data_IF_271162151455
#
_entry.id   IF_271162151455
#
_cell.length_a   1.000
_cell.length_b   1.000
_cell.length_c   1.000
_cell.angle_alpha   90.00
_cell.angle_beta   90.00
_cell.angle_gamma   90.00
#
_symmetry.space_group_name_H-M   'P 1'
#
loop_
_entity.id
_entity.type
_entity.pdbx_description
1 polymer ?
#
# COMPACT_ATOMS: atom_id res chain seq x y z
N UNK A 1 -50.92 1.53 -15.79
CA UNK A 1 -50.11 2.69 -16.32
C UNK A 1 -49.49 3.51 -15.37
N UNK A 2 -50.82 4.07 -14.35
CA UNK A 2 -49.50 5.02 -12.94
C UNK A 2 -48.50 4.10 -12.66
N UNK A 3 -48.50 2.58 -12.48
CA UNK A 3 -47.41 1.74 -11.63
C UNK A 3 -45.90 1.92 -12.19
N UNK A 4 -46.12 1.55 -13.73
CA UNK A 4 -44.67 2.30 -14.14
C UNK A 4 -44.41 3.43 -14.16
N UNK A 5 -45.27 4.32 -14.63
CA UNK A 5 -44.45 5.50 -14.32
C UNK A 5 -44.51 6.44 -12.84
N UNK A 6 -44.67 5.91 -11.74
CA UNK A 6 -44.17 5.71 -10.14
C UNK A 6 -42.74 4.95 -10.09
N UNK A 7 -43.03 3.76 -10.05
CA UNK A 7 -41.60 2.74 -10.59
C UNK A 7 -40.24 3.09 -10.91
N UNK A 8 -40.40 3.69 -12.16
CA UNK A 8 -39.31 4.15 -12.65
C UNK A 8 -38.77 5.29 -12.25
N UNK A 9 -38.98 6.44 -12.13
CA UNK A 9 -38.51 7.16 -11.47
C UNK A 9 -37.58 6.86 -9.86
N UNK A 10 -38.70 5.85 -9.43
CA UNK A 10 -37.73 5.54 -7.65
C UNK A 10 -36.18 4.60 -8.07
N UNK A 11 -36.78 3.33 -9.74
CA UNK A 11 -36.00 2.37 -10.08
C UNK A 11 -34.70 3.13 -10.98
N UNK A 12 -34.65 4.20 -11.56
CA UNK A 12 -34.03 5.36 -11.92
C UNK A 12 -32.86 5.83 -10.84
N UNK A 13 -33.64 6.15 -9.45
CA UNK A 13 -33.26 7.23 -8.77
C UNK A 13 -32.07 6.02 -7.31
N UNK A 14 -32.31 4.64 -7.56
CA UNK A 14 -31.95 3.44 -7.14
C UNK A 14 -30.44 3.14 -7.80
N UNK A 15 -31.03 3.29 -9.14
CA UNK A 15 -29.64 2.74 -10.39
C UNK A 15 -28.73 4.29 -10.18
N UNK A 16 -29.44 5.64 -10.33
CA UNK A 16 -28.01 6.58 -10.09
C UNK A 16 -27.53 7.06 -8.41
N UNK A 17 -28.27 6.16 -7.45
CA UNK A 17 -28.01 6.27 -5.84
C UNK A 17 -27.02 5.13 -5.88
N UNK A 18 -26.91 3.47 -6.53
CA UNK A 18 -26.02 2.19 -6.93
C UNK A 18 -25.01 2.59 -7.49
N UNK A 19 -25.25 3.57 -8.87
CA UNK A 19 -23.69 4.58 -9.32
C UNK A 19 -22.91 5.27 -8.51
N UNK A 20 -23.94 6.46 -7.95
CA UNK A 20 -22.97 7.67 -7.21
C UNK A 20 -22.31 6.52 -6.31
N UNK A 21 -23.00 5.96 -5.88
CA UNK A 21 -22.40 4.90 -3.98
C UNK A 21 -21.06 4.14 -5.10
N UNK A 22 -21.23 3.40 -5.75
CA UNK A 22 -19.88 2.97 -6.53
C UNK A 22 -18.71 3.86 -6.91
N UNK A 23 -19.01 4.91 -7.42
CA UNK A 23 -18.44 5.84 -7.40
C UNK A 23 -17.62 6.56 -6.85
N UNK A 24 -18.29 6.77 -5.57
CA UNK A 24 -18.08 6.97 -4.22
C UNK A 24 -16.96 6.69 -3.25
N UNK A 25 -17.17 4.93 -3.49
CA UNK A 25 -16.08 4.34 -2.98
C UNK A 25 -15.52 3.66 -3.95
N UNK A 26 -15.38 3.82 -4.91
CA UNK A 26 -14.30 3.65 -5.67
C UNK A 26 -12.88 4.67 -5.59
N UNK A 27 -13.45 5.96 -5.62
CA UNK A 27 -13.04 7.05 -5.39
C UNK A 27 -12.42 7.43 -3.26
N UNK A 28 -13.20 6.55 -2.55
CA UNK A 28 -12.69 6.76 -1.54
C UNK A 28 -11.95 5.38 -1.49
N UNK A 29 -11.68 4.27 -1.76
CA UNK A 29 -10.93 3.12 -1.86
C UNK A 29 -9.18 3.23 -2.70
N UNK A 30 -9.65 4.38 -3.69
CA UNK A 30 -8.26 4.56 -4.41
C UNK A 30 -7.31 5.83 -2.98
N UNK A 31 -8.08 6.33 -2.57
CA UNK A 31 -7.57 7.91 -1.49
C UNK A 31 -7.12 6.97 -0.75
N UNK A 32 -7.88 5.79 0.26
CA UNK A 32 -7.51 5.04 1.09
C UNK A 32 -5.94 4.16 0.73
N UNK A 33 -6.00 3.67 -0.21
CA UNK A 33 -5.46 2.54 -1.01
C UNK A 33 -3.79 3.71 -1.25
N UNK A 34 -3.87 4.48 -1.82
CA UNK A 34 -2.83 6.26 -2.15
C UNK A 34 -2.33 6.16 -0.31
N UNK A 35 -3.21 6.32 0.56
CA UNK A 35 -2.57 7.05 1.85
C UNK A 35 -2.15 5.85 2.56
N UNK A 36 -2.23 4.76 2.59
CA UNK A 36 -2.14 3.16 3.01
C UNK A 36 -0.81 3.04 2.44
N UNK A 37 -0.16 2.54 1.20
CA UNK A 37 0.47 2.36 0.33
C UNK A 37 1.66 2.68 0.33
N UNK A 38 1.27 4.03 -0.42
CA UNK A 38 2.48 5.33 -0.34
C UNK A 38 3.21 5.51 0.63
N UNK A 39 1.88 6.49 1.43
CA UNK A 39 2.45 7.70 2.69
C UNK A 39 2.81 6.78 3.78
N UNK A 40 1.85 5.93 4.30
CA UNK A 40 2.04 4.84 5.92
C UNK A 40 3.48 4.05 5.11
N UNK A 41 3.72 3.44 4.20
CA UNK A 41 5.23 2.65 3.78
C UNK A 41 6.02 3.72 4.01
N UNK A 42 6.80 4.91 3.28
CA UNK A 42 7.44 5.73 3.02
C UNK A 42 7.75 6.21 4.66
N UNK A 43 6.72 6.53 5.28
CA UNK A 43 6.69 7.19 6.66
C UNK A 43 7.32 6.10 7.49
N UNK A 44 6.95 4.74 7.06
CA UNK A 44 7.09 3.76 8.39
C UNK A 44 8.91 3.22 8.04
N UNK A 45 9.48 3.13 6.55
CA UNK A 45 10.40 3.18 6.25
C UNK A 45 11.93 3.81 7.13
N UNK A 46 11.38 5.52 6.81
CA UNK A 46 12.12 6.62 7.15
C UNK A 46 12.08 6.40 8.56
N UNK A 47 11.11 6.51 9.60
CA UNK A 47 11.18 6.36 10.91
C UNK A 47 12.36 4.76 11.16
N UNK A 48 11.81 3.61 10.48
CA UNK A 48 12.93 2.88 11.28
C UNK A 48 14.22 3.13 10.60
N UNK A 49 14.73 3.99 9.34
CA UNK A 49 15.78 4.43 8.91
C UNK A 49 16.65 5.12 10.22
N UNK A 50 15.79 6.07 10.55
CA UNK A 50 16.10 7.34 11.71
C UNK A 50 16.16 6.42 13.39
N UNK A 51 15.57 5.66 13.40
CA UNK A 51 15.91 4.74 14.67
C UNK A 51 17.14 3.96 14.45
N UNK A 52 17.36 2.93 13.13
CA UNK A 52 19.16 2.68 12.77
C UNK A 52 19.55 3.47 12.36
N UNK A 53 19.55 4.77 12.36
CA UNK A 53 20.83 5.43 12.59
C UNK A 53 20.99 6.29 14.34
N UNK A 54 20.38 5.83 15.23
CA UNK A 54 20.35 6.38 16.50
C UNK A 54 20.95 5.60 17.00
N UNK A 55 20.14 4.18 17.11
CA UNK A 55 21.02 2.74 17.47
C UNK A 55 22.33 2.58 17.33
N UNK A 56 22.90 2.94 15.64
CA UNK A 56 24.41 2.97 15.50
C UNK A 56 25.00 4.01 16.59
N UNK A 57 24.63 4.69 16.92
CA UNK A 57 25.34 6.29 17.35
C UNK A 57 24.98 6.47 18.61
N UNK A 58 24.66 5.12 18.94
CA UNK A 58 24.11 5.02 20.77
C UNK A 58 24.80 5.90 21.81
N UNK A 59 26.46 5.55 21.60
CA UNK A 59 27.62 5.60 22.39
C UNK A 59 27.79 7.29 22.34
N UNK A 60 27.76 7.97 21.57
CA UNK A 60 28.32 9.44 21.24
C UNK A 60 27.12 10.11 22.05
N UNK A 61 25.96 9.29 21.37
CA UNK A 61 24.19 10.34 22.11
C UNK A 61 24.54 9.91 23.57
N UNK A 62 24.93 9.23 23.88
CA UNK A 62 24.95 8.89 25.76
C UNK A 62 26.24 9.80 25.77
N UNK A 63 27.56 10.00 25.19
CA UNK A 63 28.73 10.85 26.00
C UNK A 63 28.19 12.38 25.92
N UNK A 64 27.61 12.91 25.13
CA UNK A 64 27.03 14.42 24.97
C UNK A 64 25.78 14.42 25.65
N UNK A 65 24.95 13.67 26.25
CA UNK A 65 23.93 13.74 27.07
C UNK A 65 22.26 14.01 25.82
N UNK A 66 22.93 13.72 24.46
CA UNK A 66 21.86 14.36 23.72
C UNK A 66 20.70 13.77 23.65
N UNK A 67 20.18 12.97 24.41
CA UNK A 67 19.21 11.45 24.39
C UNK A 67 17.72 12.32 24.13
N UNK A 68 17.24 13.35 25.02
CA UNK A 68 16.02 14.27 24.68
C UNK A 68 16.18 14.74 23.11
N UNK A 69 16.86 15.44 22.56
CA UNK A 69 16.60 15.87 21.31
C UNK A 69 16.41 14.62 20.42
N UNK A 70 17.38 13.42 20.29
CA UNK A 70 16.91 12.42 19.22
C UNK A 70 15.78 11.71 19.73
N UNK A 71 15.10 11.96 21.14
CA UNK A 71 13.88 11.27 21.10
C UNK A 71 12.54 12.22 20.74
N UNK A 72 12.92 13.56 20.70
CA UNK A 72 11.94 14.19 20.22
C UNK A 72 12.31 13.92 18.77
N UNK A 73 13.36 13.86 17.98
CA UNK A 73 12.98 13.75 16.53
C UNK A 73 12.38 12.39 16.20
N UNK A 74 12.33 10.96 16.89
CA UNK A 74 11.43 10.01 16.61
C UNK A 74 10.38 10.04 17.37
N UNK A 75 9.54 11.00 18.26
CA UNK A 75 8.42 11.02 18.41
C UNK A 75 8.17 12.13 17.29
N UNK A 76 8.26 13.33 16.73
CA UNK A 76 7.80 13.55 15.49
C UNK A 76 7.38 12.94 14.38
N UNK A 77 8.48 11.69 13.87
CA UNK A 77 8.31 10.57 13.19
C UNK A 77 6.82 10.16 12.86
N UNK A 78 7.26 9.60 14.55
CA UNK A 78 6.09 9.01 15.02
C UNK A 78 4.70 9.35 14.54
N UNK A 79 4.64 11.17 15.00
CA UNK A 79 3.28 11.67 15.72
C UNK A 79 2.86 11.48 13.97
N UNK A 80 3.59 12.02 12.45
CA UNK A 80 3.77 11.91 11.37
C UNK A 80 2.88 10.98 10.54
N UNK A 81 3.39 9.63 11.39
CA UNK A 81 2.78 8.55 10.67
C UNK A 81 1.41 7.93 11.35
N UNK A 82 1.59 8.11 12.77
CA UNK A 82 0.03 7.76 13.31
C UNK A 82 -0.90 8.93 12.80
N UNK A 83 -0.61 10.21 12.65
CA UNK A 83 -1.39 10.88 12.05
C UNK A 83 -2.13 10.72 10.43
N UNK A 84 -1.04 9.94 9.36
CA UNK A 84 -1.41 9.65 8.29
C UNK A 84 -2.52 8.08 8.43
N UNK A 85 -2.32 7.12 9.50
CA UNK A 85 -3.12 5.96 9.88
C UNK A 85 -3.96 6.44 10.17
N UNK A 86 -4.07 7.50 10.91
CA UNK A 86 -5.80 7.95 12.08
C UNK A 86 -6.58 8.62 10.69
N UNK A 87 -6.20 9.23 9.84
CA UNK A 87 -6.51 9.93 8.49
C UNK A 87 -7.52 8.71 7.54
N UNK A 88 -6.35 7.61 7.52
CA UNK A 88 -6.80 6.39 6.66
C UNK A 88 -8.36 5.55 7.13
N UNK A 89 -7.56 5.48 8.27
CA UNK A 89 -9.02 4.47 9.52
C UNK A 89 -10.42 5.65 9.42
N UNK A 90 -10.18 6.82 9.49
CA UNK A 90 -11.28 7.50 9.69
C UNK A 90 -11.86 7.57 8.09
N UNK A 91 -11.31 7.48 7.05
CA UNK A 91 -11.85 6.86 5.74
C UNK A 91 -12.78 5.91 5.55
N UNK A 92 -11.64 5.11 6.15
CA UNK A 92 -12.23 3.86 5.75
C UNK A 92 -13.46 3.46 6.87
N UNK A 93 -13.89 4.20 8.17
CA UNK A 93 -15.04 4.27 9.05
C UNK A 93 -15.94 4.58 8.42
N UNK A 94 -15.97 5.71 7.63
CA UNK A 94 -17.01 6.78 7.07
C UNK A 94 -17.00 5.66 5.57
N UNK A 95 -16.53 5.26 5.06
CA UNK A 95 -16.85 4.12 3.99
C UNK A 95 -17.85 3.11 4.30
N UNK A 96 -17.45 2.34 5.40
CA UNK A 96 -17.88 1.42 5.77
C UNK A 96 -19.16 1.49 6.55
N UNK A 97 -19.48 2.66 7.12
CA UNK A 97 -20.75 3.21 7.61
C UNK A 97 -21.94 3.80 6.62
N UNK A 98 -21.24 4.55 5.22
CA UNK A 98 -22.28 4.70 4.48
C UNK A 98 -22.81 3.40 3.40
N UNK A 99 -21.98 2.37 3.37
CA UNK A 99 -22.75 1.05 3.00
C UNK A 99 -23.31 0.34 3.72
N UNK A 100 -22.97 0.40 5.29
CA UNK A 100 -24.53 -0.29 6.36
C UNK A 100 -25.33 0.64 5.88
N UNK A 101 -25.31 1.97 6.22
CA UNK A 101 -26.72 2.98 5.49
C UNK A 101 -27.18 2.50 4.20
N UNK A 102 -26.71 2.53 3.04
CA UNK A 102 -27.17 2.53 1.66
C UNK A 102 -27.73 0.41 2.52
N UNK A 103 -27.41 -0.08 2.96
CA UNK A 103 -28.10 -1.68 2.73
C UNK A 103 -29.45 -1.66 3.30
N UNK A 104 -29.61 -0.92 4.22
CA UNK A 104 -31.19 -0.34 5.03
C UNK A 104 -31.62 0.36 3.98
N UNK A 105 -31.43 1.48 3.61
CA UNK A 105 -31.89 2.30 2.71
C UNK A 105 -32.71 1.47 1.48
N UNK A 106 -31.67 0.43 0.83
CA UNK A 106 -32.42 -0.53 -0.51
C UNK A 106 -33.05 -1.65 0.21
N UNK A 107 -33.18 -2.31 1.06
CA UNK A 107 -34.22 -2.86 1.61
C UNK A 107 -35.48 -1.97 2.17
N UNK A 108 -35.66 -1.05 2.37
CA UNK A 108 -36.62 -0.25 2.77
C UNK A 108 -37.40 0.79 1.65
N UNK A 109 -36.45 0.89 0.47
CA UNK A 109 -37.14 0.91 -0.74
C UNK A 109 -37.90 0.35 -1.31
N UNK A 110 -37.30 -0.92 -1.46
CA UNK A 110 -38.34 -2.61 -2.17
C UNK A 110 -38.66 -2.57 -1.50
N UNK A 111 -39.23 -2.63 0.05
CA UNK A 111 -40.15 -2.87 1.00
C UNK A 111 -41.18 -1.74 0.18
N UNK A 112 -40.84 -0.47 0.00
CA UNK A 112 -42.27 0.57 -0.53
C UNK A 112 -42.66 0.23 -1.71
N UNK A 113 -41.91 -0.60 -2.57
CA UNK A 113 -42.45 -0.37 -4.00
C UNK A 113 -43.32 -1.86 -3.70
N UNK A 114 -42.97 -2.85 -3.30
CA UNK A 114 -43.92 -4.00 -3.12
C UNK A 114 -45.25 -3.17 -2.59
N UNK A 115 -45.29 -2.45 -1.83
CA UNK A 115 -46.35 -2.14 -1.00
C UNK A 115 -47.46 -1.36 -1.78
N UNK A 116 -46.50 -0.73 -2.91
CA UNK A 116 -47.32 0.21 -3.64
C UNK A 116 -47.78 -0.24 -4.92
N UNK A 117 -47.37 -1.59 -5.57
CA UNK A 117 -47.33 -2.46 -6.14
C UNK A 117 -49.11 -3.46 -5.74
N UNK A 118 -49.39 -3.15 -4.30
CA UNK A 118 -50.48 -4.19 -4.36
C UNK A 118 -50.15 -5.25 -3.23
N UNK A 119 -48.76 -5.60 -3.68
CA UNK A 119 -48.13 -7.12 -3.10
C UNK A 119 -48.73 -6.77 -1.25
N UNK A 120 -48.91 -8.16 -0.91
CA UNK A 120 -49.18 -9.04 0.57
C UNK A 120 -47.77 -8.84 1.51
N UNK A 121 -47.67 -7.82 1.78
CA UNK A 121 -45.99 -7.94 3.05
C UNK A 121 -46.61 -9.07 4.25
N UNK A 122 -45.84 -10.03 3.72
CA UNK A 122 -46.05 -10.83 4.49
C UNK A 122 -44.59 -11.17 5.42
N UNK A 123 -44.74 -11.62 6.96
CA UNK A 123 -43.58 -11.38 7.84
C UNK A 123 -42.19 -12.14 6.98
N UNK A 124 -42.80 -13.57 6.41
CA UNK A 124 -41.81 -14.36 5.81
C UNK A 124 -41.00 -14.04 4.76
N UNK A 125 -41.40 -13.25 4.07
CA UNK A 125 -41.45 -12.47 2.57
C UNK A 125 -39.78 -11.38 3.03
N UNK A 126 -40.08 -10.68 3.81
CA UNK A 126 -39.48 -9.39 4.63
C UNK A 126 -38.30 -9.80 5.64
N UNK A 127 -38.45 -11.01 6.19
CA UNK A 127 -37.43 -12.05 6.92
C UNK A 127 -37.17 -12.47 6.13
N UNK A 128 -36.66 -13.29 5.10
CA UNK A 128 -36.13 -14.25 4.15
C UNK A 128 -34.77 -13.06 3.20
N UNK A 129 -35.65 -11.85 2.90
CA UNK A 129 -34.98 -11.10 2.01
C UNK A 129 -34.14 -10.30 2.69
N UNK A 130 -34.25 -9.79 3.92
CA UNK A 130 -33.48 -8.92 4.37
C UNK A 130 -31.89 -10.17 5.27
N UNK A 131 -32.13 -10.90 5.12
CA UNK A 131 -31.26 -12.05 5.72
C UNK A 131 -30.14 -12.65 4.23
N UNK A 132 -31.06 -12.93 3.27
CA UNK A 132 -30.42 -12.82 1.92
C UNK A 132 -29.34 -11.46 1.31
N UNK A 133 -29.90 -10.20 1.76
CA UNK A 133 -29.57 -9.07 1.15
C UNK A 133 -28.10 -9.23 2.11
N UNK A 134 -28.21 -9.15 3.50
CA UNK A 134 -27.19 -8.76 4.48
C UNK A 134 -25.97 -9.87 4.06
N UNK A 135 -26.55 -11.29 4.16
CA UNK A 135 -25.39 -12.27 3.34
C UNK A 135 -24.32 -11.86 2.12
N UNK A 136 -25.13 -11.15 1.22
CA UNK A 136 -24.42 -10.97 0.02
C UNK A 136 -23.98 -9.50 0.04
N UNK A 137 -24.03 -8.88 0.72
CA UNK A 137 -23.68 -7.74 1.17
C UNK A 137 -22.27 -7.96 1.99
N UNK A 138 -22.58 -9.00 2.74
CA UNK A 138 -21.15 -9.09 3.52
C UNK A 138 -19.78 -10.08 2.18
N UNK A 139 -20.61 -10.88 1.81
CA UNK A 139 -19.41 -11.88 0.50
C UNK A 139 -19.01 -10.56 -0.36
N UNK A 140 -20.13 -9.85 -1.09
CA UNK A 140 -19.31 -9.29 -1.93
C UNK A 140 -18.34 -7.70 -1.32
N UNK A 141 -18.93 -7.32 -0.45
CA UNK A 141 -17.82 -6.35 0.66
C UNK A 141 -16.75 -6.48 0.97
N UNK A 142 -16.76 -7.45 1.76
CA UNK A 142 -15.54 -8.01 2.24
C UNK A 142 -14.67 -9.18 1.74
N UNK A 143 -15.86 -10.22 1.57
CA UNK A 143 -14.30 -11.12 1.15
C UNK A 143 -14.16 -11.13 -0.30
N UNK A 144 -15.00 -10.87 -1.54
CA UNK A 144 -14.21 -10.40 -2.88
C UNK A 144 -13.21 -9.61 -2.67
N UNK A 145 -13.05 -8.17 -2.29
CA UNK A 145 -11.94 -7.70 -2.64
C UNK A 145 -11.07 -8.26 -1.45
N UNK A 146 -10.95 -8.82 -0.05
CA UNK A 146 -9.68 -9.45 0.20
C UNK A 146 -9.53 -10.64 -0.88
N UNK A 147 -9.77 -11.30 -1.36
CA UNK A 147 -9.54 -12.57 -2.82
C UNK A 147 -8.92 -11.90 -3.37
N UNK A 148 -9.17 -10.53 -3.64
CA UNK A 148 -8.28 -9.83 -5.22
C UNK A 148 -7.08 -9.56 -4.59
N UNK A 149 -7.08 -8.59 -3.45
CA UNK A 149 -6.22 -8.34 -3.10
C UNK A 149 -5.14 -9.84 -2.87
N UNK A 150 -5.76 -10.55 -2.03
CA UNK A 150 -4.74 -11.69 -1.41
C UNK A 150 -3.90 -12.68 -2.90
N UNK A 151 -4.69 -12.67 -4.09
CA UNK A 151 -4.57 -12.76 -5.23
C UNK A 151 -3.27 -12.15 -5.87
N UNK A 152 -3.29 -11.07 -6.07
CA UNK A 152 -2.50 -10.18 -6.17
C UNK A 152 -1.35 -10.39 -5.61
N UNK A 153 -1.16 -9.83 -4.60
CA UNK A 153 0.26 -9.99 -3.54
C UNK A 153 0.71 -11.50 -4.17
N UNK A 154 -0.07 -12.68 -3.91
CA UNK A 154 0.12 -13.76 -4.33
C UNK A 154 1.42 -14.21 -5.61
N UNK A 155 0.61 -13.44 -6.64
CA UNK A 155 1.43 -13.06 -7.92
C UNK A 155 2.52 -12.19 -7.99
N UNK A 156 2.33 -11.19 -7.00
CA UNK A 156 3.48 -9.81 -6.35
C UNK A 156 5.14 -11.08 -6.37
N UNK A 157 4.52 -11.57 -5.23
CA UNK A 157 5.51 -12.36 -4.52
C UNK A 157 5.84 -13.48 -5.87
N UNK A 158 4.96 -14.32 -6.39
CA UNK A 158 5.67 -15.41 -7.10
C UNK A 158 6.61 -15.09 -8.81
N UNK A 159 6.63 -13.45 -8.91
CA UNK A 159 7.51 -12.36 -9.52
C UNK A 159 8.66 -12.48 -9.14
N UNK A 160 8.92 -12.20 -7.55
CA UNK A 160 9.56 -11.85 -6.62
C UNK A 160 11.34 -13.18 -7.42
N UNK A 161 10.55 -14.28 -6.91
CA UNK A 161 10.84 -15.27 -6.57
C UNK A 161 11.54 -16.06 -7.70
N UNK A 162 11.28 -15.60 -9.29
CA UNK A 162 11.28 -16.28 -9.95
C UNK A 162 12.60 -15.53 -10.56
N UNK A 163 13.05 -14.35 -9.87
CA UNK A 163 14.44 -13.02 -10.23
C UNK A 163 15.28 -13.91 -9.48
N UNK A 164 15.13 -14.57 -9.00
CA UNK A 164 16.54 -15.70 -8.07
C UNK A 164 17.36 -15.34 -8.83
N UNK A 165 18.88 -15.15 -8.52
CA UNK A 165 19.96 -15.24 -9.98
C UNK A 165 20.14 -16.64 -9.91
N UNK A 166 20.13 -16.96 -11.28
CA UNK A 166 20.55 -18.18 -12.14
C UNK A 166 21.88 -18.18 -11.56
N UNK A 167 21.95 -19.34 -10.60
CA UNK A 167 23.80 -19.59 -11.04
C UNK A 167 24.64 -19.32 -12.30
N UNK A 168 25.12 -18.22 -11.80
CA UNK A 168 26.32 -17.49 -12.95
C UNK A 168 27.37 -18.52 -12.32
N UNK A 169 27.91 -19.22 -13.49
CA UNK A 169 28.98 -20.06 -13.73
C UNK A 169 30.16 -19.00 -13.70
N UNK A 170 31.00 -18.67 -12.55
CA UNK A 170 32.02 -17.97 -12.05
C UNK A 170 33.03 -18.29 -13.14
N UNK A 171 33.52 -17.33 -14.23
CA UNK A 171 34.74 -17.84 -14.99
C UNK A 171 35.91 -17.41 -13.87
N UNK A 172 37.14 -18.50 -13.44
CA UNK A 172 38.05 -18.39 -12.27
C UNK A 172 38.72 -16.99 -13.42
N UNK A 173 38.60 -15.48 -13.10
CA UNK A 173 39.83 -14.77 -13.53
C UNK A 173 38.99 -13.17 -13.71
N UNK A 174 39.69 -11.87 -13.41
CA UNK A 174 38.89 -11.12 -13.19
C UNK A 174 39.84 -10.20 -15.14
N UNK A 175 39.14 -9.62 -15.56
CA UNK A 175 39.58 -9.02 -16.69
C UNK A 175 38.79 -7.80 -17.05
N UNK A 176 39.63 -6.51 -16.63
CA UNK A 176 38.83 -5.47 -16.86
C UNK A 176 39.81 -4.53 -17.49
N UNK A 177 38.87 -3.28 -18.40
CA UNK A 177 39.50 -2.41 -18.96
C UNK A 177 38.73 -1.77 -19.02
N UNK A 178 39.75 -0.03 -18.83
CA UNK A 178 39.41 1.15 -18.55
C UNK A 178 37.80 1.60 -17.56
N UNK A 179 38.03 0.92 -16.53
CA UNK A 179 37.12 1.10 -15.60
C UNK A 179 37.08 2.39 -15.49
N UNK A 180 35.65 3.31 -15.57
CA UNK A 180 35.54 4.60 -14.67
C UNK A 180 34.51 4.31 -14.11
N UNK A 181 34.40 4.30 -12.70
CA UNK A 181 33.05 4.29 -11.47
C UNK A 181 32.83 5.58 -10.70
N UNK A 182 31.53 5.89 -10.95
CA UNK A 182 31.30 7.11 -9.77
C UNK A 182 30.21 6.04 -8.94
N UNK A 183 30.16 6.95 -7.36
CA UNK A 183 29.09 6.35 -6.68
C UNK A 183 27.60 6.85 -6.90
N UNK A 184 27.74 8.20 -7.49
CA UNK A 184 26.51 8.65 -7.72
C UNK A 184 26.09 9.57 -9.19
N UNK A 185 25.34 9.47 -9.87
CA UNK A 185 25.43 10.17 -11.35
C UNK A 185 25.53 12.23 -10.92
N UNK A 186 25.24 12.06 -9.74
CA UNK A 186 25.09 13.58 -9.19
C UNK A 186 26.78 14.15 -8.96
N UNK A 187 27.75 13.07 -8.68
CA UNK A 187 29.02 13.76 -8.60
C UNK A 187 29.72 14.14 -9.70
N UNK A 188 30.42 15.36 -9.87
CA UNK A 188 30.78 16.36 -10.91
C UNK A 188 32.20 15.09 -11.61
N UNK A 189 33.03 14.77 -10.62
CA UNK A 189 34.20 14.02 -10.69
C UNK A 189 34.23 12.38 -10.75
N UNK A 190 34.40 11.20 -11.50
CA UNK A 190 34.14 10.43 -11.12
C UNK A 190 35.34 9.84 -9.81
N UNK A 191 34.70 8.72 -9.24
CA UNK A 191 35.75 8.36 -7.80
C UNK A 191 36.73 7.50 -8.02
N UNK A 192 36.55 6.61 -9.36
CA UNK A 192 37.25 5.61 -9.92
C UNK A 192 37.51 5.97 -11.30
N UNK A 193 38.87 6.33 -12.23
CA UNK A 193 39.28 6.43 -13.53
C UNK A 193 40.25 5.29 -13.91
N UNK A 194 39.65 5.20 -15.70
CA UNK A 194 40.84 4.35 -16.38
C UNK A 194 41.34 3.21 -15.66
N UNK A 195 40.80 2.47 -15.23
CA UNK A 195 41.56 1.11 -14.06
C UNK A 195 41.35 0.00 -14.87
N UNK A 196 42.46 -0.52 -15.09
CA UNK A 196 42.35 -1.75 -16.26
C UNK A 196 43.24 -2.54 -15.34
N UNK A 197 42.46 -3.64 -14.95
CA UNK A 197 43.46 -5.15 -14.10
C UNK A 197 43.10 -6.22 -14.85
N UNK A 198 43.78 -6.85 -14.82
CA UNK A 198 43.77 -8.65 -15.66
C UNK A 198 44.69 -9.57 -14.90
N UNK A 199 43.79 -10.07 -13.96
CA UNK A 199 44.32 -10.80 -12.74
C UNK A 199 43.88 -12.49 -13.08
N UNK A 200 44.56 -13.01 -13.19
CA UNK A 200 44.48 -15.13 -13.40
C UNK A 200 44.47 -15.57 -12.12
N UNK A 201 43.29 -17.20 -11.94
CA UNK A 201 43.16 -17.47 -10.72
C UNK A 201 45.02 -17.69 -10.54
N UNK A 202 45.06 -17.86 -8.91
CA UNK A 202 46.09 -17.53 -8.38
C UNK A 202 46.95 -16.60 -7.92
N UNK A 203 47.08 -15.91 -8.96
CA UNK A 203 47.37 -14.11 -8.91
C UNK A 203 47.50 -13.19 -6.99
N UNK A 204 48.24 -13.23 -6.44
CA UNK A 204 48.32 -12.15 -5.45
C UNK A 204 47.92 -10.46 -5.69
N UNK A 205 47.17 -9.52 -5.59
CA UNK A 205 47.18 -8.70 -5.94
C UNK A 205 46.78 -7.80 -3.89
N UNK A 206 47.79 -6.47 -4.23
CA UNK A 206 47.46 -5.96 -3.02
C UNK A 206 47.40 -4.24 -3.62
N UNK A 207 46.33 -3.52 -3.08
CA UNK A 207 45.87 -2.61 -3.07
C UNK A 207 46.14 -1.36 -1.95
N UNK A 208 47.44 -0.37 -2.31
CA UNK A 208 48.21 0.50 -1.97
C UNK A 208 47.74 1.84 -2.30
N UNK A 209 47.84 2.53 -1.58
CA UNK A 209 47.27 4.33 -1.62
C UNK A 209 46.92 4.99 -0.22
N UNK A 210 46.85 6.43 -0.58
CA UNK A 210 46.66 7.09 0.23
C UNK A 210 45.30 7.56 1.26
N UNK A 211 44.75 7.68 2.18
CA UNK A 211 42.96 7.80 2.34
C UNK A 211 42.45 8.38 1.72
N UNK A 212 41.31 8.09 1.21
CA UNK A 212 40.27 8.61 0.20
C UNK A 212 40.99 8.39 -1.22
N UNK A 213 41.59 7.19 -2.00
CA UNK A 213 42.20 6.88 -3.02
C UNK A 213 40.86 6.09 -3.51
N UNK A 214 39.91 5.63 -3.02
CA UNK A 214 39.27 4.39 -3.71
C UNK A 214 39.37 3.32 -3.40
N UNK A 215 39.87 2.93 -2.47
CA UNK A 215 40.57 0.97 -2.38
C UNK A 215 39.58 0.44 -2.03
N UNK A 216 38.25 0.86 -1.21
CA UNK A 216 37.38 0.06 -0.77
C UNK A 216 36.08 0.33 -1.54
#
# INVERSE_FOLDING_TARGET
ECVVHMAQPLLLGYQLGMRTRSACCTLMYKKSLKLNQLMTAKLTDNRLRHMVEIISGMRVIKMYAWEQPFADIGAEARNQEVSCIKRSCILKAINMSLNNMATKLILFTSFITLVLTGDVLTAKTVFVSTMLFNYLRTTMTWYLPQAIMFGADCNQWLRMTKQLPKNCKQSPGVFNNNITAKWSDESSYPTLQNISTHLRPGDLLAVIGPVGAGKL
#
